data_IF_531078783570
#
_entry.id   IF_531078783570
#
_cell.length_a   1.000
_cell.length_b   1.000
_cell.length_c   1.000
_cell.angle_alpha   90.00
_cell.angle_beta   90.00
_cell.angle_gamma   90.00
#
_symmetry.space_group_name_H-M   'P 1'
#
loop_
_entity.id
_entity.type
_entity.pdbx_description
1 polymer ?
#
# COMPACT_ATOMS: atom_id res chain seq x y z
N UNK A 1 -15.52 -12.86 1.78
CA UNK A 1 -14.29 -13.54 1.94
C UNK A 1 -13.18 -12.33 2.34
N UNK A 2 -13.03 -13.05 3.41
CA UNK A 2 -11.50 -12.10 4.16
C UNK A 2 -10.41 -12.16 3.60
N UNK A 3 -9.77 -11.42 4.04
CA UNK A 3 -7.57 -11.60 3.49
C UNK A 3 -7.44 -12.74 4.38
N UNK A 4 -7.36 -13.77 3.23
CA UNK A 4 -6.78 -15.05 3.61
C UNK A 4 -5.46 -15.42 3.68
N UNK A 5 -4.98 -14.80 3.41
CA UNK A 5 -2.98 -14.19 3.10
C UNK A 5 -2.35 -13.30 2.96
N UNK A 6 -1.21 -13.25 3.92
CA UNK A 6 -0.33 -11.81 3.26
C UNK A 6 0.37 -11.80 2.06
N UNK A 7 -0.26 -12.43 1.24
CA UNK A 7 -0.20 -12.01 -0.34
C UNK A 7 -1.25 -11.38 -0.80
N UNK A 8 -2.24 -11.67 -0.36
CA UNK A 8 -3.85 -10.56 -0.37
C UNK A 8 -3.64 -9.26 -0.05
N UNK A 9 -2.89 -9.16 1.32
CA UNK A 9 -2.54 -7.94 1.51
C UNK A 9 -1.66 -7.06 0.96
N UNK A 10 -0.41 -7.61 -0.02
CA UNK A 10 0.08 -7.21 -0.76
C UNK A 10 -0.40 -6.61 -1.79
N UNK A 11 -1.06 -7.63 -2.27
CA UNK A 11 -2.23 -7.23 -3.95
C UNK A 11 -3.09 -6.10 -3.69
N UNK A 12 -3.85 -5.92 -2.29
CA UNK A 12 -5.22 -5.05 -2.45
C UNK A 12 -3.93 -3.46 -1.97
N UNK A 13 -3.05 -3.78 -1.19
CA UNK A 13 -2.37 -2.38 -1.06
C UNK A 13 -1.76 -1.83 -2.72
N UNK A 14 -0.91 -2.62 -3.27
CA UNK A 14 -0.79 -2.26 -4.92
C UNK A 14 -2.05 -1.87 -5.47
N UNK A 15 -2.90 -2.27 -5.82
CA UNK A 15 -4.22 -2.33 -6.75
C UNK A 15 -4.98 -0.93 -6.32
N UNK A 16 -4.89 -0.78 -4.20
CA UNK A 16 -5.17 0.56 -4.02
C UNK A 16 -4.25 2.04 -4.29
N UNK A 17 -3.28 1.46 -4.53
CA UNK A 17 -2.32 2.75 -4.86
C UNK A 17 -2.67 3.39 -6.54
N UNK A 18 -2.45 1.59 -7.07
CA UNK A 18 -2.57 1.72 -9.13
C UNK A 18 -3.77 2.82 -8.73
N UNK A 19 -4.91 2.60 -8.48
CA UNK A 19 -6.48 3.27 -8.63
C UNK A 19 -6.04 4.91 -7.87
N UNK A 20 -5.77 4.96 -7.20
CA UNK A 20 -5.09 6.52 -6.94
C UNK A 20 -4.29 7.36 -7.92
N UNK A 21 -3.43 6.68 -8.42
CA UNK A 21 -2.01 7.27 -9.03
C UNK A 21 -2.46 6.65 -10.34
N UNK A 22 -3.14 6.25 -11.10
CA UNK A 22 -3.85 5.77 -12.50
C UNK A 22 -2.83 4.86 -13.15
N UNK A 23 -2.51 3.58 -12.77
CA UNK A 23 -1.75 2.82 -12.85
C UNK A 23 -0.46 2.81 -13.65
N UNK A 24 0.06 4.14 -13.45
CA UNK A 24 1.45 4.87 -13.80
C UNK A 24 2.80 4.47 -12.93
N UNK A 25 2.68 4.00 -11.54
CA UNK A 25 3.34 3.55 -10.69
C UNK A 25 4.48 2.42 -11.11
N UNK A 26 5.64 3.27 -10.85
CA UNK A 26 6.88 1.65 -10.97
C UNK A 26 7.43 1.54 -9.67
N UNK A 27 8.30 0.59 -9.88
CA UNK A 27 9.17 0.32 -8.84
C UNK A 27 8.83 -0.19 -7.41
N UNK A 28 6.94 -0.05 -7.31
CA UNK A 28 6.52 -0.78 -6.22
C UNK A 28 7.27 -1.76 -5.42
N UNK A 29 7.06 -1.61 -4.03
CA UNK A 29 7.82 -2.38 -2.74
C UNK A 29 6.87 -2.29 -1.81
N UNK A 30 6.85 -3.18 -1.07
CA UNK A 30 6.55 -3.52 0.08
C UNK A 30 7.23 -3.68 1.32
N UNK A 31 7.72 -2.55 2.01
CA UNK A 31 8.82 -3.08 2.86
C UNK A 31 8.23 -3.78 4.43
N UNK A 32 6.97 -3.66 4.49
CA UNK A 32 6.55 -3.92 5.97
C UNK A 32 5.09 -4.43 6.16
N UNK A 33 4.60 -5.68 6.83
CA UNK A 33 3.51 -5.54 6.80
C UNK A 33 3.07 -5.98 8.71
N UNK A 34 2.63 -5.02 8.70
CA UNK A 34 2.33 -5.50 10.84
C UNK A 34 0.32 -6.27 10.83
N UNK A 35 0.35 -7.41 10.84
CA UNK A 35 -1.09 -7.56 11.90
C UNK A 35 -0.98 -7.35 12.56
N UNK A 36 -2.27 -6.95 12.91
CA UNK A 36 -2.93 -6.28 14.46
C UNK A 36 -3.95 -7.02 14.77
N UNK A 37 -4.84 -7.85 14.26
CA UNK A 37 -5.89 -8.69 14.38
C UNK A 37 -6.73 -8.29 13.95
N UNK A 38 -7.61 -6.83 14.01
CA UNK A 38 -8.48 -6.26 13.58
C UNK A 38 -8.05 -5.70 12.22
N UNK A 39 -6.97 -5.35 11.38
CA UNK A 39 -6.17 -5.30 10.38
C UNK A 39 -4.84 -5.40 10.10
N UNK A 40 -4.50 -4.96 8.84
CA UNK A 40 -2.72 -4.97 8.50
C UNK A 40 -2.25 -3.76 8.57
N UNK A 41 -1.17 -3.41 8.99
CA UNK A 41 -0.60 -1.71 8.95
C UNK A 41 0.16 -2.16 7.85
N UNK A 42 0.66 -1.44 6.71
CA UNK A 42 1.26 -1.70 5.76
C UNK A 42 2.07 -0.55 5.32
N UNK A 43 3.00 -0.66 4.73
CA UNK A 43 4.26 0.43 4.45
C UNK A 43 5.02 -0.41 3.39
N UNK A 44 4.99 0.75 2.50
CA UNK A 44 4.91 0.70 1.16
C UNK A 44 5.66 1.81 0.17
N UNK A 45 6.42 1.86 -0.62
CA UNK A 45 7.33 2.80 -1.53
C UNK A 45 6.64 2.33 -3.07
N UNK A 46 7.04 3.28 -3.61
CA UNK A 46 6.86 3.83 -5.51
C UNK A 46 7.46 4.77 -5.79
N UNK A 47 7.69 4.39 -7.03
CA UNK A 47 8.18 5.39 -8.09
C UNK A 47 6.63 6.30 -8.86
N UNK A 48 6.23 7.43 -8.79
CA UNK A 48 5.49 8.25 -9.87
C UNK A 48 5.58 9.98 -10.39
N UNK A 49 5.77 9.50 -11.32
CA UNK A 49 6.10 11.01 -12.15
C UNK A 49 7.02 11.54 -11.96
N UNK A 50 8.33 10.64 -11.37
CA UNK A 50 9.54 11.12 -11.35
C UNK A 50 9.92 11.54 -9.21
N UNK A 51 9.19 11.00 -8.92
CA UNK A 51 9.01 10.83 -7.55
C UNK A 51 9.17 10.02 -6.69
N UNK A 52 10.40 9.56 -5.94
CA UNK A 52 9.90 8.38 -4.65
C UNK A 52 9.01 8.58 -4.00
N UNK A 53 7.96 8.27 -3.45
CA UNK A 53 6.56 8.18 -2.79
C UNK A 53 6.63 7.13 -1.51
N UNK A 54 6.93 7.19 -0.24
CA UNK A 54 6.77 6.38 0.56
C UNK A 54 5.43 6.40 1.43
N UNK A 55 4.55 5.56 1.63
CA UNK A 55 2.89 5.85 2.15
C UNK A 55 3.31 4.83 3.45
N UNK A 56 1.91 4.97 4.05
CA UNK A 56 1.30 3.96 4.91
C UNK A 56 -0.04 3.42 4.93
N UNK A 57 -0.39 2.50 4.67
CA UNK A 57 -1.58 1.70 4.14
C UNK A 57 -1.99 1.32 5.62
N UNK A 58 -3.83 0.90 5.70
CA UNK A 58 -4.33 0.56 7.12
C UNK A 58 -5.50 -0.30 6.10
N UNK A 59 -4.63 -1.79 6.33
CA UNK A 59 -6.43 -2.81 5.44
C UNK A 59 -7.27 -3.48 6.60
N UNK A 60 -8.26 -3.53 6.60
CA UNK A 60 -9.55 -4.20 7.24
C UNK A 60 -8.92 -5.70 6.93
N UNK A 61 -9.36 -6.99 8.10
CA UNK A 61 -9.93 -7.81 7.35
C UNK A 61 -11.01 -8.53 6.36
N UNK A 62 -11.43 -7.50 5.53
CA UNK A 62 -12.46 -7.60 5.11
C UNK A 62 -11.78 -7.17 3.45
N UNK A 63 -10.32 -6.41 3.53
CA UNK A 63 -9.44 -6.16 2.68
C UNK A 63 -9.83 -4.43 1.84
N UNK A 64 -10.59 -3.91 2.58
CA UNK A 64 -11.08 -2.31 2.35
C UNK A 64 -9.71 -1.48 3.03
N UNK A 65 -9.02 -0.23 2.42
CA UNK A 65 -8.34 0.42 2.94
C UNK A 65 -8.91 1.39 3.33
N UNK A 66 -8.82 1.35 4.70
CA UNK A 66 -9.48 2.58 6.25
C UNK A 66 -8.49 3.51 6.36
N UNK A 67 -7.38 3.50 5.62
CA UNK A 67 -6.31 4.62 6.11
C UNK A 67 -5.14 4.87 4.84
N UNK A 68 -5.51 5.92 4.35
CA UNK A 68 -4.02 6.30 3.29
C UNK A 68 -3.04 7.21 4.08
N UNK A 69 -1.62 7.35 4.00
CA UNK A 69 -0.84 8.52 4.78
C UNK A 69 0.17 8.43 4.02
N UNK A 70 0.55 9.45 2.67
CA UNK A 70 1.69 9.89 2.62
C UNK A 70 2.90 10.55 3.61
N UNK A 71 4.29 9.90 3.96
CA UNK A 71 5.51 10.48 4.92
C UNK A 71 5.77 10.98 4.23
N UNK A 72 6.77 10.52 3.19
CA UNK A 72 7.58 11.10 2.23
C UNK A 72 7.45 11.09 0.74
N UNK A 73 8.00 11.92 0.33
CA UNK A 73 7.72 12.40 -1.52
C UNK A 73 9.33 12.97 -1.55
N UNK A 74 10.60 12.54 -2.24
CA UNK A 74 12.02 12.85 -2.63
C UNK A 74 11.80 12.70 -4.16
N UNK A 75 12.46 13.62 -5.23
CA UNK A 75 12.90 13.76 -6.24
C UNK A 75 13.99 12.84 -6.53
N UNK A 76 13.53 12.48 -7.53
CA UNK A 76 14.80 11.03 -8.50
C UNK A 76 15.53 11.79 -8.92
#
# INVERSE_FOLDING_TARGET
>A
MGVESMKDVKLIAENNIKEMYADSIENFTVNSIVNNSDRFDVSTEFDYLGFHYTVYLSIDTDGNVTKFSQVAKEKI
#
